data_IF_460041656908
#
_entry.id   IF_460041656908
#
_cell.length_a   1.000
_cell.length_b   1.000
_cell.length_c   1.000
_cell.angle_alpha   90.00
_cell.angle_beta   90.00
_cell.angle_gamma   90.00
#
_symmetry.space_group_name_H-M   'P 1'
#
loop_
_entity.id
_entity.type
_entity.pdbx_description
1 polymer ?
#
# COMPACT_ATOMS: atom_id res chain seq x y z
N UNK A 1 -36.98 -36.42 34.36
CA UNK A 1 -35.13 -35.99 34.56
C UNK A 1 -34.24 -36.61 33.64
N UNK A 2 -33.46 -35.82 32.72
CA UNK A 2 -32.62 -36.11 31.82
C UNK A 2 -31.78 -37.18 31.51
N UNK A 3 -32.57 -37.01 29.61
CA UNK A 3 -31.68 -38.04 29.30
C UNK A 3 -30.90 -37.37 28.37
N UNK A 4 -29.69 -37.78 28.83
CA UNK A 4 -28.08 -37.29 27.43
C UNK A 4 -28.26 -38.19 26.82
N UNK A 5 -28.34 -37.27 25.71
CA UNK A 5 -27.91 -37.89 24.37
C UNK A 5 -26.56 -37.04 23.80
N UNK A 6 -25.47 -38.30 23.48
CA UNK A 6 -24.58 -38.13 23.42
C UNK A 6 -24.16 -38.02 21.86
N UNK A 7 -24.14 -36.74 21.56
CA UNK A 7 -23.61 -36.60 20.29
C UNK A 7 -22.12 -37.18 20.06
N UNK A 8 -22.14 -37.86 19.20
CA UNK A 8 -20.90 -38.36 18.65
C UNK A 8 -20.14 -37.46 17.29
N UNK A 9 -19.48 -36.45 17.96
CA UNK A 9 -18.83 -35.64 16.86
C UNK A 9 -17.57 -36.96 15.56
N UNK A 10 -17.93 -37.35 15.11
CA UNK A 10 -17.15 -37.95 14.00
C UNK A 10 -16.30 -37.25 13.19
N UNK A 11 -15.15 -36.76 13.79
CA UNK A 11 -14.09 -36.27 12.84
C UNK A 11 -13.63 -36.57 11.84
N UNK A 12 -13.90 -36.54 10.51
CA UNK A 12 -13.32 -37.27 9.35
C UNK A 12 -12.51 -36.16 8.92
N UNK A 13 -10.92 -36.47 9.39
CA UNK A 13 -9.69 -36.30 8.98
C UNK A 13 -9.42 -36.58 7.34
N UNK A 14 -9.36 -35.69 6.69
CA UNK A 14 -9.06 -35.82 5.11
C UNK A 14 -7.68 -35.90 5.10
N UNK A 15 -7.03 -36.09 4.88
CA UNK A 15 -5.10 -36.19 4.10
C UNK A 15 -5.31 -35.51 3.01
N UNK A 16 -4.65 -34.12 2.63
CA UNK A 16 -4.20 -33.72 1.56
C UNK A 16 -3.21 -34.38 1.07
N UNK A 17 -3.88 -34.77 -0.56
CA UNK A 17 -2.82 -35.07 -1.44
C UNK A 17 -2.31 -34.22 -2.34
N UNK A 18 -0.75 -33.67 -2.16
CA UNK A 18 -0.19 -32.85 -3.27
C UNK A 18 0.29 -33.18 -4.20
N UNK A 19 -0.25 -32.80 -5.35
CA UNK A 19 1.19 -33.25 -6.87
C UNK A 19 2.31 -31.94 -6.97
N UNK A 20 3.34 -32.37 -7.40
CA UNK A 20 4.71 -32.01 -7.26
C UNK A 20 4.82 -31.21 -8.42
N UNK A 21 6.29 -30.10 -7.38
CA UNK A 21 6.88 -29.12 -8.00
C UNK A 21 7.44 -29.26 -9.65
N UNK A 22 7.81 -28.17 -10.12
CA UNK A 22 8.47 -27.84 -11.13
C UNK A 22 9.69 -27.25 -11.08
N UNK A 23 10.72 -27.27 -11.63
CA UNK A 23 11.92 -26.83 -11.34
C UNK A 23 11.75 -25.97 -12.65
N UNK A 24 12.52 -24.14 -12.22
CA UNK A 24 12.68 -24.00 -13.87
C UNK A 24 13.88 -22.41 -13.16
N UNK A 25 15.06 -23.40 -13.26
CA UNK A 25 16.71 -22.44 -13.21
C UNK A 25 16.29 -21.98 -15.07
N UNK A 26 16.80 -20.53 -14.77
CA UNK A 26 17.73 -20.50 -16.17
C UNK A 26 18.15 -18.87 -15.02
N UNK A 27 19.62 -19.04 -15.28
CA UNK A 27 20.56 -17.82 -15.56
C UNK A 27 20.81 -17.19 -16.70
N UNK A 28 20.89 -15.74 -16.92
CA UNK A 28 21.98 -15.47 -17.91
C UNK A 28 22.41 -14.23 -17.76
N UNK A 29 23.24 -14.25 -17.63
CA UNK A 29 24.23 -13.20 -16.99
C UNK A 29 24.89 -12.41 -18.55
N UNK A 30 24.75 -11.70 -18.89
CA UNK A 30 25.83 -11.03 -20.25
C UNK A 30 26.20 -9.21 -19.84
N UNK A 31 27.67 -9.49 -19.43
CA UNK A 31 28.69 -8.44 -19.43
C UNK A 31 28.72 -7.01 -20.64
N UNK A 32 28.97 -5.80 -20.11
CA UNK A 32 29.76 -5.01 -20.84
C UNK A 32 29.71 -4.50 -22.07
N UNK A 33 30.10 -3.24 -22.76
CA UNK A 33 30.87 -2.31 -22.95
C UNK A 33 30.72 -0.93 -23.29
N UNK A 34 31.72 -0.79 -22.18
CA UNK A 34 32.11 0.87 -22.46
C UNK A 34 32.72 1.10 -23.62
N UNK A 35 32.33 2.40 -24.20
CA UNK A 35 33.10 2.99 -25.55
C UNK A 35 32.82 4.33 -25.22
N UNK A 36 34.66 4.59 -24.73
CA UNK A 36 35.09 6.05 -25.29
C UNK A 36 35.15 6.52 -26.44
N UNK A 37 35.28 8.08 -26.86
CA UNK A 37 35.91 8.49 -28.00
C UNK A 37 35.45 9.87 -27.85
N UNK A 38 36.88 10.33 -27.33
CA UNK A 38 37.43 11.59 -27.53
C UNK A 38 37.56 12.23 -29.35
N UNK A 39 37.51 13.66 -28.69
CA UNK A 39 38.63 14.54 -29.76
C UNK A 39 37.70 16.14 -30.49
N UNK A 40 37.88 17.20 -29.36
CA UNK A 40 38.18 18.30 -30.38
C UNK A 40 37.44 19.63 -30.79
N UNK A 41 37.89 20.70 -30.51
CA UNK A 41 37.77 21.92 -31.20
C UNK A 41 36.65 22.67 -31.15
N UNK A 42 36.94 23.82 -30.72
CA UNK A 42 37.73 24.87 -30.60
C UNK A 42 37.51 26.29 -29.85
N UNK A 43 38.22 26.66 -29.21
CA UNK A 43 38.88 28.24 -28.53
C UNK A 43 37.75 29.13 -28.44
N UNK A 44 37.23 29.78 -27.35
CA UNK A 44 37.83 31.43 -27.17
C UNK A 44 37.90 32.07 -25.70
N UNK A 45 39.23 33.20 -26.05
CA UNK A 45 40.09 33.44 -24.95
C UNK A 45 39.50 34.77 -24.58
N UNK A 46 39.53 34.88 -23.39
CA UNK A 46 39.85 36.45 -22.04
C UNK A 46 40.50 36.19 -21.07
N UNK A 47 41.82 36.79 -21.45
CA UNK A 47 42.61 37.59 -20.12
C UNK A 47 42.25 37.93 -18.58
N UNK A 48 43.85 37.58 -18.43
CA UNK A 48 44.13 37.74 -16.95
C UNK A 48 44.22 39.06 -16.02
N UNK A 49 44.05 39.13 -14.72
CA UNK A 49 44.96 39.76 -14.04
C UNK A 49 45.15 39.61 -12.66
N UNK A 50 46.35 39.36 -12.37
CA UNK A 50 47.17 38.79 -11.21
C UNK A 50 47.77 39.63 -10.45
N UNK A 51 47.01 39.96 -9.41
CA UNK A 51 47.52 40.90 -8.45
C UNK A 51 47.92 40.03 -7.11
N UNK A 52 48.99 39.92 -6.00
CA UNK A 52 48.76 39.52 -4.89
C UNK A 52 48.99 40.52 -3.89
N UNK A 53 47.55 40.47 -2.87
CA UNK A 53 47.70 41.52 -2.34
C UNK A 53 48.31 41.16 -0.73
N UNK A 54 49.35 41.47 -0.10
CA UNK A 54 49.71 41.06 1.28
C UNK A 54 49.71 42.09 2.18
N UNK A 55 48.50 42.54 2.63
CA UNK A 55 47.84 43.17 3.62
C UNK A 55 47.20 42.34 4.96
N UNK A 56 47.42 42.63 5.73
CA UNK A 56 46.54 42.26 6.96
C UNK A 56 45.11 42.73 7.25
N UNK A 57 44.31 42.28 6.75
CA UNK A 57 42.68 42.84 7.27
C UNK A 57 42.12 42.40 8.14
N UNK A 58 41.56 43.29 8.84
CA UNK A 58 40.99 43.26 10.40
C UNK A 58 39.29 43.33 9.68
N UNK A 59 39.08 43.87 8.77
CA UNK A 59 37.20 44.12 8.26
C UNK A 59 36.72 42.91 8.01
N UNK A 60 35.26 42.80 7.65
CA UNK A 60 34.55 41.86 7.37
C UNK A 60 34.73 42.36 5.75
N UNK A 61 34.92 41.52 4.61
CA UNK A 61 34.94 41.78 3.12
C UNK A 61 33.19 41.34 3.06
N UNK A 62 33.05 41.94 2.24
CA UNK A 62 31.37 41.47 1.60
C UNK A 62 31.79 41.41 -0.55
N UNK A 63 32.84 41.68 -0.73
CA UNK A 63 33.22 41.54 -2.30
C UNK A 63 33.50 39.72 -2.08
N UNK A 64 33.28 39.64 -3.37
CA UNK A 64 33.39 38.15 -4.16
C UNK A 64 35.12 38.01 -4.65
N UNK A 65 36.10 37.99 -3.57
CA UNK A 65 37.47 37.85 -4.01
C UNK A 65 37.91 36.25 -4.36
N UNK A 66 38.74 36.63 -5.75
CA UNK A 66 38.92 35.02 -6.48
C UNK A 66 40.65 34.54 -5.74
N UNK A 67 40.97 35.66 -4.66
CA UNK A 67 42.74 35.71 -4.26
C UNK A 67 42.66 34.31 -3.64
N UNK A 68 43.81 33.16 -3.44
CA UNK A 68 44.16 32.63 -2.66
C UNK A 68 44.77 33.21 -1.65
N UNK A 69 43.73 33.01 -0.29
CA UNK A 69 44.14 33.84 1.07
C UNK A 69 45.29 32.84 1.72
N UNK A 70 46.32 33.23 1.81
CA UNK A 70 47.32 32.16 2.94
C UNK A 70 47.74 32.77 4.07
N UNK A 71 46.42 33.51 4.38
CA UNK A 71 46.42 33.78 5.93
C UNK A 71 45.92 32.83 6.83
N UNK A 72 46.26 32.20 7.48
CA UNK A 72 45.91 31.19 8.69
C UNK A 72 44.90 31.85 9.29
N UNK A 73 43.54 31.78 9.05
CA UNK A 73 42.33 31.91 9.92
C UNK A 73 42.12 30.86 10.90
N UNK A 74 42.52 31.39 12.15
CA UNK A 74 42.34 30.37 13.20
C UNK A 74 41.08 30.90 14.01
N UNK A 75 40.00 31.34 13.03
CA UNK A 75 38.93 31.34 13.80
C UNK A 75 38.07 30.27 13.01
N UNK A 76 37.52 29.05 13.65
CA UNK A 76 36.95 27.98 13.03
C UNK A 76 35.63 28.93 13.07
N UNK A 77 35.25 28.93 11.54
CA UNK A 77 34.48 29.27 10.93
C UNK A 77 32.73 28.70 11.79
N UNK A 78 31.61 29.37 12.47
CA UNK A 78 30.32 28.58 12.75
C UNK A 78 29.51 27.88 11.72
N UNK A 79 29.43 26.76 11.74
CA UNK A 79 28.77 26.02 11.03
C UNK A 79 27.59 25.16 11.27
N UNK A 80 26.70 25.13 10.84
CA UNK A 80 25.45 23.78 11.10
C UNK A 80 24.85 22.89 9.61
N UNK A 81 24.78 21.73 9.60
CA UNK A 81 24.31 21.19 8.92
C UNK A 81 22.80 19.77 8.90
N UNK A 82 22.44 19.99 8.25
CA UNK A 82 21.33 18.65 8.44
C UNK A 82 21.30 17.87 7.85
N UNK A 83 22.40 16.58 8.73
CA UNK A 83 22.61 14.94 8.14
C UNK A 83 21.68 14.24 7.68
N UNK A 84 20.39 14.33 8.26
CA UNK A 84 19.06 13.70 7.82
C UNK A 84 17.78 14.25 8.03
N UNK A 85 16.65 14.09 7.58
CA UNK A 85 16.19 13.88 6.21
C UNK A 85 17.86 14.31 5.21
N UNK A 86 17.83 14.22 3.84
CA UNK A 86 18.80 14.89 2.78
C UNK A 86 17.30 15.64 2.05
N UNK A 87 18.57 16.77 1.41
CA UNK A 87 17.36 17.64 0.50
C UNK A 87 16.39 16.54 -0.61
N UNK A 88 15.24 17.05 -0.79
CA UNK A 88 14.51 16.60 -1.44
C UNK A 88 13.50 15.18 -0.83
N UNK A 89 13.88 14.63 0.48
CA UNK A 89 13.83 13.63 0.44
C UNK A 89 11.94 13.22 0.97
N UNK A 90 11.28 12.63 0.71
CA UNK A 90 10.03 12.10 1.42
C UNK A 90 10.29 11.56 2.74
N UNK A 91 9.97 11.92 3.55
CA UNK A 91 10.31 11.03 5.36
C UNK A 91 8.47 10.99 5.83
N UNK A 92 8.62 10.08 6.27
CA UNK A 92 7.36 9.31 8.07
C UNK A 92 7.49 10.43 9.14
N UNK A 93 6.03 10.68 9.05
CA UNK A 93 5.97 11.16 10.25
C UNK A 93 5.89 10.58 11.32
N UNK A 94 6.25 10.77 12.41
CA UNK A 94 7.02 11.41 12.92
C UNK A 94 8.52 12.27 12.53
N UNK A 95 9.12 13.01 11.98
CA UNK A 95 10.51 13.07 11.71
C UNK A 95 11.62 13.20 12.39
N UNK A 96 12.38 12.30 12.65
CA UNK A 96 13.80 12.68 12.84
C UNK A 96 15.12 13.45 12.29
N UNK A 97 14.98 14.51 12.46
CA UNK A 97 16.41 15.77 12.08
C UNK A 97 17.39 15.34 13.33
N UNK A 98 18.56 15.01 12.13
CA UNK A 98 19.92 14.67 12.58
C UNK A 98 20.53 15.94 12.20
N UNK A 99 21.00 16.84 12.75
CA UNK A 99 22.13 18.00 12.78
C UNK A 99 23.62 17.67 12.93
N UNK A 100 24.52 18.43 12.12
CA UNK A 100 25.86 18.46 12.89
C UNK A 100 26.11 20.36 12.77
N UNK A 101 26.92 20.76 13.87
CA UNK A 101 27.24 22.24 14.69
C UNK A 101 28.23 22.15 14.98
N UNK A 102 28.99 23.14 14.84
CA UNK A 102 30.34 23.44 15.03
C UNK A 102 30.52 25.19 15.76
N UNK A 103 31.00 25.66 16.53
CA UNK A 103 31.08 27.36 16.63
C UNK A 103 30.14 27.93 17.08
N UNK A 104 28.87 27.20 17.52
CA UNK A 104 27.76 27.81 17.76
C UNK A 104 27.39 27.17 19.04
N UNK A 105 26.57 27.91 19.94
CA UNK A 105 26.41 27.90 21.27
C UNK A 105 24.74 27.08 21.53
N UNK A 106 23.91 27.35 20.25
CA UNK A 106 22.63 26.93 20.69
C UNK A 106 21.95 26.29 18.86
N UNK A 107 21.55 25.96 18.50
CA UNK A 107 20.86 25.44 17.37
C UNK A 107 19.15 25.18 17.59
N UNK A 108 18.45 25.88 16.48
CA UNK A 108 17.03 25.74 16.23
C UNK A 108 16.43 25.62 14.88
N UNK A 109 16.01 24.42 14.48
CA UNK A 109 14.64 24.21 13.12
C UNK A 109 13.41 24.81 13.25
N UNK A 110 13.34 25.34 11.85
CA UNK A 110 12.15 25.28 11.55
C UNK A 110 11.78 24.97 10.56
N UNK A 111 10.31 24.71 10.13
CA UNK A 111 9.64 24.37 8.77
C UNK A 111 8.69 25.44 8.93
N UNK A 112 8.58 26.06 7.32
CA UNK A 112 7.73 27.12 6.66
C UNK A 112 8.55 28.18 7.81
N UNK A 113 8.87 28.53 7.93
CA UNK A 113 9.61 29.85 9.13
C UNK A 113 8.67 29.54 10.62
N UNK A 114 8.34 28.41 10.84
CA UNK A 114 7.16 28.37 12.31
C UNK A 114 8.87 27.37 12.99
N UNK A 115 9.08 27.84 13.97
CA UNK A 115 9.83 26.86 15.14
C UNK A 115 9.26 25.49 15.71
N UNK A 116 10.17 24.31 14.87
CA UNK A 116 9.85 23.15 15.95
C UNK A 116 9.82 22.76 17.08
N UNK A 117 10.85 23.68 17.90
CA UNK A 117 11.36 23.86 18.91
C UNK A 117 11.98 24.89 19.38
N UNK A 118 12.35 25.03 21.10
CA UNK A 118 13.15 25.49 21.60
C UNK A 118 14.38 26.02 20.93
N UNK A 119 14.76 26.71 21.02
CA UNK A 119 16.77 26.49 20.60
C UNK A 119 17.27 25.58 21.74
N UNK A 120 18.34 24.81 21.40
CA UNK A 120 18.67 23.80 22.25
C UNK A 120 20.46 23.74 21.90
N UNK A 121 21.22 23.11 23.43
CA UNK A 121 22.75 23.37 22.73
C UNK A 121 22.86 21.79 22.43
N UNK A 122 23.77 21.88 20.58
CA UNK A 122 23.90 20.90 20.45
C UNK A 122 24.81 19.86 20.59
N UNK A 123 25.71 20.08 21.74
CA UNK A 123 26.77 19.17 22.46
C UNK A 123 26.15 18.51 23.51
N UNK A 124 25.15 18.78 23.39
CA UNK A 124 24.07 17.92 24.33
C UNK A 124 23.18 16.64 23.60
N UNK A 125 22.29 17.47 22.48
CA UNK A 125 21.83 16.52 21.69
C UNK A 125 21.67 16.91 19.69
N UNK A 126 22.02 15.94 19.34
CA UNK A 126 22.03 15.94 17.65
C UNK A 126 21.06 15.69 16.76
N UNK A 127 19.82 15.25 17.70
CA UNK A 127 18.86 15.32 17.13
C UNK A 127 17.51 16.09 17.55
N UNK A 128 16.30 16.15 16.80
CA UNK A 128 14.84 17.08 17.32
C UNK A 128 14.18 15.76 16.42
N UNK A 129 12.98 15.11 17.33
CA UNK A 129 11.93 14.51 16.59
C UNK A 129 10.76 15.42 16.63
N UNK A 130 10.41 15.14 15.56
CA UNK A 130 9.39 16.68 15.46
C UNK A 130 7.69 15.92 14.48
N UNK A 131 6.27 15.67 14.93
CA UNK A 131 5.32 15.09 14.68
C UNK A 131 4.83 16.46 13.97
N UNK A 132 4.05 16.96 12.60
CA UNK A 132 3.77 17.45 10.99
C UNK A 132 2.11 16.82 11.49
N UNK A 133 1.42 18.47 11.90
CA UNK A 133 -0.01 17.87 11.73
C UNK A 133 -0.11 18.26 10.03
N UNK A 134 0.58 18.62 9.24
CA UNK A 134 0.16 18.62 7.56
C UNK A 134 1.05 18.39 7.02
N UNK A 135 0.95 16.61 6.09
CA UNK A 135 1.35 15.86 5.28
C UNK A 135 1.49 16.24 3.91
N UNK A 136 1.86 15.26 2.80
CA UNK A 136 1.48 15.56 1.56
C UNK A 136 2.23 16.86 0.79
N UNK A 137 3.01 17.42 1.27
CA UNK A 137 3.61 18.50 0.46
C UNK A 137 4.99 18.87 0.83
N UNK A 138 5.66 19.32 0.06
CA UNK A 138 7.03 19.65 0.53
C UNK A 138 7.12 21.06 1.59
N UNK A 139 8.32 21.22 2.41
CA UNK A 139 8.21 21.93 3.18
C UNK A 139 9.38 22.57 3.19
N UNK A 140 9.75 23.70 3.55
CA UNK A 140 11.15 24.18 3.63
C UNK A 140 11.79 23.92 5.32
N UNK A 141 12.92 23.38 5.95
CA UNK A 141 13.22 23.07 6.40
C UNK A 141 14.55 23.85 6.92
N UNK A 142 14.74 24.67 7.54
CA UNK A 142 15.96 25.41 8.35
C UNK A 142 16.45 25.33 9.50
N UNK A 143 17.84 24.81 9.51
CA UNK A 143 18.32 24.75 10.94
C UNK A 143 19.35 25.99 10.92
N UNK A 144 19.51 27.01 11.77
CA UNK A 144 19.85 28.10 12.56
C UNK A 144 20.84 27.81 13.61
N UNK A 145 21.80 28.50 13.58
CA UNK A 145 23.09 28.40 14.79
C UNK A 145 23.34 29.40 15.25
N UNK A 146 23.18 29.86 16.98
CA UNK A 146 23.56 31.43 17.27
C UNK A 146 24.34 31.15 18.16
N UNK A 147 24.85 32.21 18.32
CA UNK A 147 26.28 32.48 19.23
C UNK A 147 25.35 32.89 20.98
N UNK A 148 26.25 32.80 21.90
CA UNK A 148 26.21 33.08 23.25
C UNK A 148 25.27 34.46 23.80
N UNK A 149 25.38 35.33 22.70
CA UNK A 149 24.65 36.32 22.74
C UNK A 149 22.94 36.40 21.72
N UNK A 150 22.66 35.15 21.42
CA UNK A 150 21.54 34.80 20.41
C UNK A 150 21.19 35.21 19.20
N UNK A 151 23.07 35.77 18.37
CA UNK A 151 22.69 36.01 17.41
C UNK A 151 23.10 35.08 16.45
N UNK A 152 22.15 34.83 15.52
CA UNK A 152 22.38 33.95 14.09
C UNK A 152 23.30 34.17 13.29
N UNK A 153 24.21 33.11 13.35
CA UNK A 153 25.72 32.67 13.00
C UNK A 153 26.18 31.69 11.88
N UNK A 154 25.09 31.11 11.81
CA UNK A 154 24.69 30.12 10.95
C UNK A 154 23.52 29.46 10.05
N UNK A 155 23.37 29.22 9.03
CA UNK A 155 21.93 28.72 8.58
C UNK A 155 22.31 27.31 7.41
N UNK A 156 21.62 26.76 7.74
CA UNK A 156 21.16 25.83 6.06
C UNK A 156 19.76 25.52 6.27
N UNK A 157 19.22 24.57 4.95
CA UNK A 157 18.30 23.90 4.25
C UNK A 157 18.19 23.38 3.62
N UNK A 158 16.95 22.62 3.80
CA UNK A 158 16.76 21.95 2.94
C UNK A 158 15.19 21.58 2.71
N UNK A 159 14.63 20.87 1.72
CA UNK A 159 12.95 20.64 1.70
C UNK A 159 12.98 18.96 1.81
N UNK A 160 11.72 18.63 2.54
CA UNK A 160 11.38 17.51 2.11
C UNK A 160 9.68 17.48 2.21
N UNK A 161 9.31 16.28 1.62
CA UNK A 161 8.12 16.25 1.61
C UNK A 161 7.32 14.99 3.53
N UNK A 162 6.65 15.26 3.90
CA UNK A 162 6.57 14.52 4.84
C UNK A 162 5.25 13.70 4.67
N UNK A 163 5.29 12.77 4.78
CA UNK A 163 4.11 11.52 4.48
C UNK A 163 3.56 11.28 5.97
N UNK A 164 2.48 11.04 5.94
CA UNK A 164 1.67 10.07 6.79
C UNK A 164 1.71 8.49 7.33
N UNK A 165 2.50 7.86 7.66
CA UNK A 165 2.35 6.82 7.96
C UNK A 165 1.19 5.84 9.13
N UNK A 166 0.43 6.95 9.44
CA UNK A 166 -0.65 6.51 9.98
C UNK A 166 -1.12 5.28 10.23
N UNK A 167 -1.26 4.39 10.52
CA UNK A 167 -2.21 3.15 9.71
C UNK A 167 -3.75 3.51 9.89
N UNK A 168 -4.19 4.64 10.51
CA UNK A 168 -5.34 5.65 10.21
C UNK A 168 -6.25 5.32 11.74
N UNK A 169 -7.28 5.47 11.72
CA UNK A 169 -8.21 4.24 13.10
C UNK A 169 -8.17 3.07 13.27
N UNK A 170 -8.26 2.55 14.22
CA UNK A 170 -8.24 1.18 14.29
C UNK A 170 -9.48 0.66 14.41
N UNK A 171 -10.37 -0.01 13.32
CA UNK A 171 -11.75 -0.51 13.54
C UNK A 171 -11.87 -1.44 14.35
N UNK A 172 -10.62 -2.60 14.69
CA UNK A 172 -10.44 -3.69 15.46
C UNK A 172 -9.86 -5.02 14.69
N UNK A 173 -9.93 -5.67 15.25
CA UNK A 173 -9.19 -6.99 15.42
C UNK A 173 -9.97 -7.83 14.42
N UNK A 174 -9.66 -8.27 13.03
CA UNK A 174 -10.83 -9.09 12.33
C UNK A 174 -10.16 -10.36 11.44
N UNK A 175 -11.17 -11.36 11.42
CA UNK A 175 -10.63 -12.51 10.82
C UNK A 175 -11.33 -12.18 9.15
N UNK A 176 -10.05 -13.05 8.08
CA UNK A 176 -11.03 -13.53 7.46
C UNK A 176 -11.25 -14.55 6.59
N UNK A 177 -12.14 -14.65 5.70
CA UNK A 177 -12.26 -15.86 4.48
C UNK A 177 -11.93 -15.35 3.46
N UNK A 178 -12.17 -16.38 2.45
CA UNK A 178 -11.84 -16.07 1.12
C UNK A 178 -12.97 -16.26 0.12
N UNK A 179 -13.62 -15.41 -0.86
CA UNK A 179 -14.13 -16.09 -2.34
C UNK A 179 -13.79 -15.22 -3.63
N UNK A 180 -14.58 -16.16 -4.53
CA UNK A 180 -13.96 -15.73 -5.74
C UNK A 180 -15.32 -15.93 -6.52
N UNK A 181 -14.85 -15.06 -8.08
CA UNK A 181 -16.12 -15.43 -9.30
C UNK A 181 -15.58 -16.93 -9.43
N UNK A 182 -16.58 -17.89 -9.61
CA UNK A 182 -16.78 -19.06 -9.85
C UNK A 182 -16.61 -19.16 -11.36
N UNK A 183 -15.75 -20.04 -12.48
CA UNK A 183 -15.85 -20.27 -13.48
C UNK A 183 -16.19 -21.32 -13.92
N UNK A 184 -16.82 -21.32 -15.13
CA UNK A 184 -17.50 -22.89 -15.76
C UNK A 184 -16.06 -23.50 -16.30
N UNK A 185 -15.72 -23.33 -16.89
CA UNK A 185 -13.97 -23.30 -17.62
C UNK A 185 -13.61 -24.41 -16.73
N UNK A 186 -13.43 -24.10 -15.24
CA UNK A 186 -13.19 -24.92 -14.25
C UNK A 186 -12.97 -25.95 -13.95
N UNK A 187 -14.36 -26.21 -14.09
CA UNK A 187 -15.51 -27.55 -14.57
C UNK A 187 -15.28 -28.90 -15.61
N UNK A 188 -15.12 -30.18 -15.23
CA UNK A 188 -15.07 -31.09 -15.98
C UNK A 188 -16.47 -31.08 -16.93
N UNK A 189 -16.66 -31.40 -17.76
CA UNK A 189 -18.31 -32.15 -18.55
C UNK A 189 -18.76 -33.29 -17.27
N UNK A 190 -20.02 -33.03 -16.93
CA UNK A 190 -20.55 -33.67 -15.77
C UNK A 190 -21.91 -33.75 -15.94
N UNK A 191 -22.72 -34.02 -14.72
CA UNK A 191 -24.46 -33.81 -14.53
C UNK A 191 -24.03 -32.27 -14.91
N UNK A 192 -25.69 -32.44 -15.65
CA UNK A 192 -25.86 -30.70 -15.97
C UNK A 192 -26.96 -30.26 -14.71
N UNK A 193 -26.77 -29.01 -14.25
CA UNK A 193 -27.68 -27.64 -13.94
C UNK A 193 -28.32 -26.86 -15.02
N UNK A 194 -29.49 -26.51 -14.68
CA UNK A 194 -29.77 -25.51 -15.34
C UNK A 194 -30.06 -24.07 -14.35
N UNK A 195 -29.23 -23.03 -14.70
CA UNK A 195 -29.02 -21.27 -13.85
C UNK A 195 -30.58 -20.83 -14.54
N UNK A 196 -31.26 -20.45 -13.62
CA UNK A 196 -32.47 -19.41 -14.23
C UNK A 196 -32.36 -17.85 -13.92
N UNK A 197 -32.99 -16.86 -14.38
CA UNK A 197 -33.16 -15.94 -13.87
C UNK A 197 -34.05 -15.57 -12.79
N UNK A 198 -34.82 -14.29 -12.41
CA UNK A 198 -35.93 -14.44 -11.45
C UNK A 198 -37.21 -14.42 -12.18
N UNK A 199 -37.66 -14.66 -13.18
CA UNK A 199 -38.73 -14.64 -14.28
C UNK A 199 -39.02 -16.42 -14.67
N UNK A 200 -37.63 -16.85 -13.91
CA UNK A 200 -38.18 -18.08 -14.06
C UNK A 200 -37.62 -18.77 -15.46
N UNK A 201 -37.23 -18.08 -16.54
CA UNK A 201 -36.56 -18.24 -18.19
C UNK A 201 -34.78 -18.87 -17.51
N UNK A 202 -34.66 -19.70 -18.30
CA UNK A 202 -33.11 -20.25 -18.04
C UNK A 202 -32.21 -19.46 -18.88
N UNK A 203 -31.08 -19.36 -18.33
CA UNK A 203 -29.81 -18.73 -19.00
C UNK A 203 -28.92 -19.69 -19.56
N UNK A 204 -28.47 -20.76 -18.60
CA UNK A 204 -27.59 -21.71 -19.28
C UNK A 204 -27.81 -23.36 -18.87
N UNK A 205 -27.34 -24.08 -19.76
CA UNK A 205 -27.55 -25.44 -18.64
C UNK A 205 -25.67 -25.57 -18.63
N UNK A 206 -25.44 -25.64 -16.93
CA UNK A 206 -23.94 -25.46 -16.73
C UNK A 206 -23.40 -27.05 -15.96
N UNK A 207 -22.51 -27.33 -15.34
CA UNK A 207 -21.94 -28.31 -14.73
C UNK A 207 -22.65 -28.05 -13.29
N UNK A 208 -22.96 -29.16 -12.55
CA UNK A 208 -23.47 -28.64 -11.13
C UNK A 208 -22.65 -28.17 -10.07
N UNK A 209 -21.73 -28.81 -10.07
CA UNK A 209 -20.45 -28.41 -9.35
C UNK A 209 -20.43 -26.97 -9.27
N UNK A 210 -20.15 -26.53 -10.52
CA UNK A 210 -20.33 -25.02 -11.12
C UNK A 210 -21.62 -24.18 -10.36
N UNK A 211 -22.85 -24.85 -10.56
CA UNK A 211 -23.99 -24.45 -10.42
C UNK A 211 -23.87 -24.33 -8.83
N UNK A 212 -23.32 -25.19 -7.87
CA UNK A 212 -23.07 -25.06 -6.47
C UNK A 212 -22.22 -23.53 -5.91
N UNK A 213 -20.72 -23.75 -6.70
CA UNK A 213 -19.90 -23.25 -6.41
C UNK A 213 -20.22 -21.52 -6.83
N UNK A 214 -20.79 -21.45 -7.94
CA UNK A 214 -22.05 -19.96 -8.40
C UNK A 214 -22.66 -19.58 -7.08
N UNK A 215 -23.50 -20.64 -6.92
CA UNK A 215 -24.69 -20.34 -5.21
C UNK A 215 -23.55 -19.93 -3.95
N UNK A 216 -22.67 -20.54 -4.03
CA UNK A 216 -21.70 -20.17 -2.28
C UNK A 216 -21.10 -19.00 -2.58
N UNK A 217 -20.25 -18.63 -3.61
CA UNK A 217 -19.34 -17.52 -4.20
C UNK A 217 -20.41 -16.54 -4.43
N UNK A 218 -21.69 -16.66 -5.18
CA UNK A 218 -22.70 -15.49 -5.18
C UNK A 218 -22.17 -14.99 -6.74
N UNK A 219 -21.41 -15.24 -7.27
CA UNK A 219 -20.88 -14.79 -9.30
C UNK A 219 -20.64 -15.88 -9.32
N UNK A 220 -20.63 -16.07 -11.11
CA UNK A 220 -19.64 -16.51 -11.63
C UNK A 220 -19.70 -15.80 -13.16
N UNK A 221 -18.94 -16.95 -14.35
CA UNK A 221 -18.66 -16.35 -15.28
C UNK A 221 -18.97 -17.71 -16.49
N UNK A 222 -19.64 -17.47 -17.35
CA UNK A 222 -19.94 -19.12 -18.17
C UNK A 222 -18.81 -18.97 -19.22
N UNK A 223 -18.59 -19.87 -19.94
CA UNK A 223 -17.60 -20.36 -21.16
C UNK A 223 -17.87 -18.98 -21.89
N UNK A 224 -18.57 -18.57 -22.80
CA UNK A 224 -19.03 -17.53 -23.42
C UNK A 224 -19.12 -16.29 -23.42
N UNK A 225 -18.21 -15.76 -21.76
CA UNK A 225 -18.10 -14.43 -21.16
C UNK A 225 -19.19 -13.98 -20.52
N UNK A 226 -20.00 -14.62 -20.16
CA UNK A 226 -21.36 -14.01 -19.85
C UNK A 226 -21.22 -14.26 -18.58
N UNK A 227 -20.95 -13.12 -17.83
CA UNK A 227 -21.54 -12.75 -16.15
C UNK A 227 -22.52 -12.97 -15.55
N UNK A 228 -22.80 -13.92 -14.50
CA UNK A 228 -23.74 -14.22 -13.31
C UNK A 228 -23.95 -13.81 -12.19
N UNK A 229 -24.43 -12.99 -11.84
CA UNK A 229 -24.23 -12.80 -10.13
C UNK A 229 -25.72 -13.21 -9.60
N UNK A 230 -25.67 -13.62 -8.47
CA UNK A 230 -27.18 -14.08 -7.00
C UNK A 230 -27.90 -12.31 -7.71
N UNK A 231 -29.43 -13.05 -7.80
CA UNK A 231 -30.39 -11.62 -7.65
C UNK A 231 -31.37 -11.70 -6.61
N UNK A 232 -31.91 -13.34 -6.38
CA UNK A 232 -32.67 -13.19 -5.30
C UNK A 232 -33.29 -14.55 -5.29
N UNK A 233 -33.69 -15.42 -4.19
CA UNK A 233 -34.20 -16.68 -4.00
C UNK A 233 -35.64 -16.64 -5.24
N UNK A 234 -36.05 -18.09 -5.47
CA UNK A 234 -36.70 -18.04 -5.95
C UNK A 234 -37.31 -19.48 -6.59
N UNK A 235 -38.32 -19.61 -7.55
CA UNK A 235 -39.10 -21.33 -7.20
C UNK A 235 -38.53 -22.26 -7.79
N UNK A 236 -37.90 -21.54 -9.47
CA UNK A 236 -37.23 -22.68 -9.93
C UNK A 236 -35.63 -22.97 -10.10
N UNK A 237 -34.66 -22.11 -9.57
CA UNK A 237 -33.71 -22.37 -9.18
C UNK A 237 -32.86 -23.53 -8.88
N UNK A 238 -31.90 -23.87 -8.61
CA UNK A 238 -31.24 -25.07 -7.85
C UNK A 238 -31.39 -24.96 -6.24
N UNK A 239 -31.46 -26.10 -5.15
CA UNK A 239 -31.26 -25.73 -3.74
C UNK A 239 -29.95 -25.35 -3.84
N UNK A 240 -29.61 -24.11 -3.22
CA UNK A 240 -28.00 -24.32 -2.75
C UNK A 240 -27.43 -25.47 -1.53
N UNK A 241 -26.42 -25.29 -2.06
CA UNK A 241 -25.77 -26.54 -0.79
C UNK A 241 -26.07 -25.17 0.51
N UNK A 242 -25.57 -24.41 0.41
CA UNK A 242 -25.82 -22.97 1.80
C UNK A 242 -27.24 -22.71 2.09
N UNK A 243 -28.42 -23.33 1.49
CA UNK A 243 -29.95 -23.31 1.19
C UNK A 243 -30.40 -22.35 0.84
N UNK A 244 -31.15 -22.45 0.46
CA UNK A 244 -32.11 -21.50 -0.40
C UNK A 244 -32.30 -21.97 -1.73
N UNK A 245 -33.53 -21.18 -2.76
CA UNK A 245 -33.43 -21.76 -4.15
C UNK A 245 -32.96 -20.46 -4.92
N UNK A 246 -32.12 -20.18 -5.54
CA UNK A 246 -31.23 -19.29 -6.11
C UNK A 246 -31.56 -18.71 -8.19
N UNK A 247 -31.88 -17.75 -8.03
CA UNK A 247 -32.20 -17.17 -9.13
C UNK A 247 -30.73 -16.21 -9.55
N UNK A 248 -29.98 -15.86 -10.58
CA UNK A 248 -29.08 -14.86 -10.96
C UNK A 248 -29.75 -14.42 -12.18
N UNK A 249 -29.27 -12.99 -12.27
CA UNK A 249 -29.09 -12.25 -13.24
C UNK A 249 -27.83 -11.82 -14.39
N UNK A 250 -27.92 -11.94 -15.27
CA UNK A 250 -26.62 -11.19 -16.44
C UNK A 250 -25.87 -10.52 -16.17
N UNK A 251 -24.69 -10.06 -15.72
CA UNK A 251 -24.61 -8.55 -16.16
C UNK A 251 -24.05 -7.86 -16.96
N UNK A 252 -23.87 -6.74 -17.61
CA UNK A 252 -22.63 -6.44 -18.35
C UNK A 252 -21.55 -6.55 -17.86
N UNK A 253 -20.79 -7.29 -18.46
CA UNK A 253 -19.28 -7.53 -18.55
C UNK A 253 -18.43 -6.37 -18.38
N UNK A 254 -18.85 -5.24 -19.04
CA UNK A 254 -17.90 -4.01 -19.22
C UNK A 254 -18.20 -3.02 -18.26
N UNK A 255 -19.52 -3.08 -17.28
CA UNK A 255 -19.42 -2.55 -16.11
C UNK A 255 -19.17 -3.61 -15.16
N UNK A 256 -19.11 -4.87 -14.98
CA UNK A 256 -18.91 -5.48 -13.97
C UNK A 256 -18.49 -7.04 -14.41
N UNK A 257 -16.98 -6.67 -14.65
CA UNK A 257 -15.96 -7.97 -15.52
C UNK A 257 -15.66 -9.09 -13.95
N UNK A 258 -16.09 -8.67 -12.83
CA UNK A 258 -15.46 -9.24 -11.57
C UNK A 258 -16.89 -10.22 -10.82
N UNK A 259 -17.92 -9.54 -11.43
CA UNK A 259 -19.58 -9.41 -11.15
C UNK A 259 -19.80 -8.04 -10.17
N UNK A 260 -20.78 -8.25 -9.29
CA UNK A 260 -21.06 -7.12 -8.67
C UNK A 260 -21.72 -7.11 -7.27
N UNK A 261 -21.16 -6.15 -6.78
CA UNK A 261 -21.61 -6.46 -4.96
C UNK A 261 -22.61 -5.39 -4.75
N UNK A 262 -23.17 -6.04 -3.59
CA UNK A 262 -24.27 -5.46 -2.45
C UNK A 262 -24.93 -3.88 -2.58
N UNK A 263 -23.84 -3.03 -3.34
CA UNK A 263 -24.24 -1.72 -3.73
C UNK A 263 -24.82 -1.74 -5.07
N UNK A 264 -24.48 -2.68 -6.23
CA UNK A 264 -24.25 -1.85 -7.62
C UNK A 264 -23.03 -1.77 -8.09
N UNK A 265 -22.28 -2.05 -6.99
CA UNK A 265 -20.52 -1.18 -7.33
C UNK A 265 -20.16 -2.52 -8.13
N UNK A 266 -18.90 -2.09 -9.05
CA UNK A 266 -18.13 -3.44 -9.16
C UNK A 266 -16.67 -3.77 -8.56
N UNK A 267 -16.40 -5.56 -8.09
CA UNK A 267 -16.20 -5.90 -7.54
C UNK A 267 -14.46 -6.03 -8.37
N UNK A 268 -13.33 -5.99 -7.83
CA UNK A 268 -12.26 -5.91 -7.79
C UNK A 268 -11.61 -6.61 -6.91
N UNK A 269 -10.81 -7.84 -8.04
CA UNK A 269 -10.17 -9.05 -7.22
C UNK A 269 -8.71 -8.07 -6.40
N UNK A 270 -8.08 -8.42 -5.49
CA UNK A 270 -7.44 -8.14 -4.39
C UNK A 270 -7.78 -6.56 -3.91
N UNK A 271 -8.72 -5.88 -4.37
CA UNK A 271 -9.45 -4.95 -3.43
C UNK A 271 -10.44 -4.77 -2.72
N UNK A 272 -11.89 -5.30 -2.91
CA UNK A 272 -13.10 -5.40 -2.71
C UNK A 272 -13.24 -6.88 -1.45
N UNK A 273 -13.74 -6.21 -0.34
CA UNK A 273 -14.12 -6.87 0.74
C UNK A 273 -15.70 -7.26 1.10
N UNK A 274 -16.01 -8.10 1.16
CA UNK A 274 -17.36 -8.57 1.69
C UNK A 274 -17.59 -8.40 3.12
N UNK A 275 -18.75 -7.72 3.94
CA UNK A 275 -17.98 -7.36 5.67
C UNK A 275 -19.45 -7.19 5.81
N UNK A 276 -19.77 -7.40 7.18
CA UNK A 276 -20.78 -6.59 7.99
C UNK A 276 -21.19 -5.71 7.72
N UNK A 277 -22.03 -4.56 7.15
CA UNK A 277 -22.47 -3.91 6.87
C UNK A 277 -23.18 -2.92 7.90
N UNK A 278 -23.71 -3.62 9.29
CA UNK A 278 -24.34 -2.68 10.26
C UNK A 278 -23.38 -2.30 11.17
N UNK A 279 -21.79 -2.92 10.61
CA UNK A 279 -20.34 -2.63 11.52
C UNK A 279 -19.71 -1.58 10.43
N UNK A 280 -19.83 -1.68 9.25
CA UNK A 280 -19.09 -1.23 8.14
C UNK A 280 -19.66 -0.63 6.91
N UNK A 281 -19.90 0.80 6.73
CA UNK A 281 -20.49 0.86 6.05
C UNK A 281 -19.94 0.72 4.51
N UNK A 282 -20.83 0.05 3.41
CA UNK A 282 -20.38 -0.11 2.19
C UNK A 282 -19.54 1.13 1.53
N UNK A 283 -18.55 0.77 0.98
CA UNK A 283 -17.42 2.04 0.47
C UNK A 283 -16.50 2.11 1.13
N UNK A 284 -16.58 2.15 2.25
CA UNK A 284 -15.15 2.08 3.75
C UNK A 284 -13.71 2.08 3.07
N UNK A 285 -13.13 2.65 2.85
CA UNK A 285 -11.56 2.38 2.91
C UNK A 285 -11.38 1.52 3.60
N UNK A 286 -10.26 0.67 3.88
CA UNK A 286 -9.83 0.09 4.68
C UNK A 286 -8.20 -0.25 4.59
N UNK A 287 -7.95 -0.75 5.58
CA UNK A 287 -6.54 -0.84 5.25
C UNK A 287 -5.85 -1.84 6.00
N UNK A 288 -5.33 -2.87 5.99
CA UNK A 288 -5.09 -3.82 6.86
C UNK A 288 -3.04 -4.17 6.26
N UNK A 289 -2.58 -3.71 7.19
CA UNK A 289 -1.19 -3.73 7.62
C UNK A 289 -0.33 -4.75 7.10
N UNK A 290 -1.19 -5.98 7.71
CA UNK A 290 -0.48 -7.47 7.04
C UNK A 290 -0.61 -7.47 5.87
N UNK A 291 -1.24 -7.33 4.95
CA UNK A 291 -1.35 -7.33 3.59
C UNK A 291 -0.19 -5.95 2.55
N UNK A 292 0.32 -5.33 3.36
CA UNK A 292 1.05 -3.91 2.97
C UNK A 292 2.43 -4.79 2.99
N UNK A 293 3.45 -4.52 1.54
CA UNK A 293 4.19 -5.31 0.91
C UNK A 293 4.49 -6.62 0.64
N UNK A 294 3.09 -7.06 0.57
CA UNK A 294 2.75 -8.88 0.45
C UNK A 294 3.11 -8.80 -1.61
N UNK A 295 3.75 -9.24 -1.82
CA UNK A 295 3.98 -9.24 -3.35
C UNK A 295 2.94 -10.61 -3.70
N UNK A 296 2.21 -10.00 -4.42
CA UNK A 296 1.21 -11.05 -5.18
C UNK A 296 1.68 -11.44 -6.40
N UNK A 297 1.45 -12.94 -6.74
CA UNK A 297 2.26 -12.73 -8.60
C UNK A 297 1.13 -12.82 -9.09
N UNK A 298 1.16 -12.99 -10.45
CA UNK A 298 0.08 -12.74 -11.50
C UNK A 298 -0.26 -14.25 -11.74
N UNK A 299 -1.75 -14.42 -11.41
CA UNK A 299 -1.95 -15.14 -11.80
C UNK A 299 -3.58 -14.92 -12.52
N UNK A 300 -3.77 -16.41 -13.52
CA UNK A 300 -4.75 -15.68 -14.30
C UNK A 300 -5.29 -14.46 -14.71
N UNK A 301 -3.98 -13.65 -14.71
CA UNK A 301 -3.99 -12.06 -15.02
C UNK A 301 -4.51 -11.33 -14.13
N UNK A 302 -4.48 -11.78 -13.21
CA UNK A 302 -4.76 -10.77 -11.64
C UNK A 302 -3.34 -10.86 -10.75
N UNK A 303 -2.92 -9.47 -10.42
CA UNK A 303 -1.89 -9.59 -9.59
C UNK A 303 -0.83 -9.02 -10.23
N UNK A 304 0.18 -10.07 -9.76
CA UNK A 304 2.28 -8.90 -10.36
C UNK A 304 2.30 -8.01 -9.77
N UNK A 305 1.92 -7.50 -9.06
CA UNK A 305 2.38 -6.12 -7.71
C UNK A 305 2.50 -6.73 -6.28
N UNK A 306 3.37 -5.62 -5.99
CA UNK A 306 2.76 -5.76 -4.14
C UNK A 306 2.22 -5.00 -3.41
N UNK A 307 0.76 -5.38 -2.80
CA UNK A 307 0.07 -5.47 -2.57
C UNK A 307 -0.07 -4.28 -1.59
N UNK A 308 -0.39 -3.33 -1.22
CA UNK A 308 -0.06 -2.26 -0.12
C UNK A 308 -1.60 -2.20 0.98
N UNK A 309 -1.97 -2.98 1.28
CA UNK A 309 -2.81 -3.30 2.55
C UNK A 309 -4.20 -2.74 2.40
N UNK A 310 -4.27 -1.95 1.28
CA UNK A 310 -5.72 -0.92 1.11
C UNK A 310 -7.07 -1.56 0.51
N UNK A 311 -7.80 -1.97 0.96
CA UNK A 311 -9.32 -2.62 0.32
C UNK A 311 -10.47 -1.32 0.04
N UNK A 312 -11.20 -2.25 0.12
CA UNK A 312 -12.86 -1.48 -0.05
C UNK A 312 -14.01 -2.30 0.52
N UNK A 313 -14.82 -1.68 1.64
CA UNK A 313 -15.89 -2.79 1.75
C UNK A 313 -17.14 -2.46 0.92
N UNK A 314 -17.29 -3.20 -0.65
CA UNK A 314 -17.70 -3.81 -1.95
C UNK A 314 -18.88 -4.17 -1.64
N UNK A 315 -18.78 -5.41 -0.59
CA UNK A 315 -20.15 -6.20 -0.84
C UNK A 315 -20.42 -7.02 0.79
N UNK A 316 -20.96 -7.90 0.64
CA UNK A 316 -21.91 -8.68 2.22
C UNK A 316 -21.87 -10.14 1.63
N UNK A 317 -21.95 -10.67 2.57
CA UNK A 317 -22.10 -12.06 2.69
C UNK A 317 -23.04 -12.56 3.71
N UNK A 318 -24.48 -14.08 3.78
CA UNK A 318 -25.14 -13.99 4.20
C UNK A 318 -24.55 -14.62 5.77
N UNK A 319 -23.28 -14.97 5.88
CA UNK A 319 -22.11 -15.54 7.10
C UNK A 319 -21.30 -14.72 7.52
N UNK A 320 -21.12 -13.32 6.52
CA UNK A 320 -20.30 -12.23 7.54
C UNK A 320 -20.89 -11.33 8.59
N UNK A 321 -20.05 -11.70 9.70
CA UNK A 321 -21.18 -10.94 10.63
C UNK A 321 -20.03 -10.59 11.59
N UNK A 322 -20.54 -9.37 12.50
CA UNK A 322 -19.17 -8.79 13.48
C UNK A 322 -17.64 -8.39 12.70
N UNK A 323 -16.48 -8.94 13.33
CA UNK A 323 -15.58 -8.58 12.81
C UNK A 323 -14.83 -9.61 12.04
N UNK A 324 -15.98 -9.80 10.74
CA UNK A 324 -15.38 -10.64 10.21
C UNK A 324 -15.68 -10.11 8.38
N UNK A 325 -14.51 -10.55 7.71
CA UNK A 325 -14.23 -9.57 6.20
C UNK A 325 -14.19 -10.89 5.57
N UNK A 326 -14.89 -10.84 4.05
CA UNK A 326 -14.20 -12.10 2.95
C UNK A 326 -13.09 -11.19 2.31
N UNK A 327 -12.39 -11.97 1.70
CA UNK A 327 -11.64 -11.19 0.70
C UNK A 327 -11.58 -11.95 -0.43
N UNK A 328 -12.17 -11.19 -1.83
CA UNK A 328 -12.34 -11.07 -2.99
C UNK A 328 -11.16 -11.57 -3.67
N UNK A 329 -10.95 -12.67 -3.85
CA UNK A 329 -9.10 -13.22 -4.34
C UNK A 329 -9.69 -12.95 -6.23
N UNK A 330 -10.82 -12.63 -6.86
CA UNK A 330 -10.89 -12.42 -8.44
C UNK A 330 -11.44 -14.34 -8.69
N UNK A 331 -10.13 -15.06 -8.55
CA UNK A 331 -10.31 -16.31 -8.72
C UNK A 331 -9.92 -17.68 -8.26
N UNK A 332 -10.12 -18.99 -8.16
CA UNK A 332 -10.05 -19.86 -7.39
C UNK A 332 -8.50 -20.10 -7.14
N UNK A 333 -7.57 -19.90 -8.07
CA UNK A 333 -5.91 -20.26 -8.41
C UNK A 333 -5.24 -19.23 -7.58
N UNK A 334 -5.67 -18.17 -7.70
CA UNK A 334 -5.57 -16.70 -6.80
C UNK A 334 -6.14 -16.89 -5.64
N UNK A 335 -6.98 -17.95 -5.03
CA UNK A 335 -7.60 -18.12 -3.29
C UNK A 335 -6.53 -19.03 -3.01
N UNK A 336 -6.63 -20.05 -3.78
CA UNK A 336 -5.42 -21.02 -3.41
C UNK A 336 -4.30 -20.34 -2.60
N UNK A 337 -3.74 -19.51 -3.37
CA UNK A 337 -2.13 -18.89 -3.36
C UNK A 337 -2.44 -17.65 -2.08
N UNK A 338 -3.26 -17.40 -1.62
CA UNK A 338 -3.61 -16.01 -0.62
C UNK A 338 -3.93 -17.31 0.74
N UNK A 339 -4.42 -18.01 0.78
CA UNK A 339 -4.21 -19.58 1.88
C UNK A 339 -3.06 -19.84 2.30
N UNK A 340 -2.13 -19.42 1.21
CA UNK A 340 -0.79 -20.23 1.48
C UNK A 340 -0.26 -18.75 2.40
N UNK A 341 -0.84 -17.39 2.05
CA UNK A 341 0.16 -15.90 2.66
C UNK A 341 -0.44 -16.07 3.57
N UNK A 342 -1.65 -15.86 3.88
CA UNK A 342 -2.95 -15.57 5.00
C UNK A 342 -4.11 -16.58 5.33
N UNK A 343 -3.76 -17.55 5.29
CA UNK A 343 -4.92 -18.47 5.71
C UNK A 343 -5.82 -18.35 6.40
N UNK A 344 -7.50 -18.79 6.12
CA UNK A 344 -8.79 -18.02 6.93
C UNK A 344 -8.93 -18.88 8.31
N UNK A 345 -9.49 -17.62 8.60
CA UNK A 345 -9.68 -17.51 10.41
C UNK A 345 -8.15 -16.87 10.44
N UNK A 346 -7.29 -16.04 9.62
CA UNK A 346 -6.42 -15.43 10.27
C UNK A 346 -6.35 -13.89 10.97
N UNK A 347 -6.43 -13.65 11.80
CA UNK A 347 -6.85 -12.52 12.18
C UNK A 347 -5.91 -11.31 12.20
N UNK A 348 -6.44 -10.23 11.97
CA UNK A 348 -5.20 -8.90 11.92
C UNK A 348 -6.21 -7.68 12.28
N UNK A 349 -5.26 -6.85 12.73
CA UNK A 349 -5.79 -5.08 13.21
C UNK A 349 -5.77 -4.53 11.73
N UNK A 350 -7.09 -4.07 11.62
CA UNK A 350 -8.12 -3.44 10.62
C UNK A 350 -8.07 -2.18 10.51
N UNK A 351 -7.65 -1.17 10.33
CA UNK A 351 -8.04 0.30 10.14
C UNK A 351 -8.73 0.86 8.90
N UNK A 352 -9.05 2.30 9.47
CA UNK A 352 -9.91 2.79 8.47
C UNK A 352 -9.24 4.58 8.97
N UNK A 353 -9.62 5.22 7.43
CA UNK A 353 -9.02 6.60 7.60
C UNK A 353 -7.25 6.93 7.28
N UNK A 354 -6.83 5.56 6.38
CA UNK A 354 -5.58 5.76 6.41
C UNK A 354 -5.25 6.69 4.90
N UNK A 355 -4.41 7.41 5.24
CA UNK A 355 -3.79 8.59 4.40
C UNK A 355 -3.24 7.62 3.07
N UNK A 356 -2.43 6.68 2.58
CA UNK A 356 -1.94 6.14 2.31
C UNK A 356 -3.16 5.32 1.07
N UNK A 357 -4.33 5.36 1.70
CA UNK A 357 -5.44 4.16 1.12
C UNK A 357 -6.52 5.50 0.42
N UNK A 358 -6.31 6.25 0.41
CA UNK A 358 -7.18 7.50 0.34
C UNK A 358 -7.84 7.26 -1.56
N UNK A 359 -7.05 6.99 -2.03
CA UNK A 359 -6.57 6.95 -3.49
C UNK A 359 -7.98 5.86 -3.91
N UNK A 360 -8.43 5.20 -3.24
CA UNK A 360 -9.48 4.06 -3.52
C UNK A 360 -10.72 4.19 -3.11
N UNK A 361 -10.78 5.63 -2.88
CA UNK A 361 -12.15 6.39 -2.35
C UNK A 361 -13.06 7.09 -3.53
N UNK A 362 -11.63 7.81 -4.62
CA UNK A 362 -12.16 8.39 -5.86
C UNK A 362 -12.46 7.97 -7.44
#
# INVERSE_FOLDING_TARGET
MKKLVTLLVLCFLFAGCEPPEKDANNINSSNNTTINNTNNNTSNNTNNDAGVDTGSDSGADSGTDTGIDTGTDSGVNPSVEIISPSDGATVTNPVTFTIGAENVSTVRIFADDWPLSDAWDPTQTTSLTYTFNGTGYARSIVCRGYDSQGQEVASTGISITVEDDSPGTLLGNMYNTYYYLAREADYPPGTNATLYDVNCNPIAQVNSEFSDDVCIEGSGILEDGTVINYASTCSCGRTCPTGGIICYQTLNPAQYPWGMGSTSNPLEPLRSWAVDNDLISAGTILYAPEWDGVNIPLIDGIGGFIHDGCFRADDVGGWINGMHYDFFAGTHDMWQFLETVMGTNHYSPVYTQTPACQYLGN
#
